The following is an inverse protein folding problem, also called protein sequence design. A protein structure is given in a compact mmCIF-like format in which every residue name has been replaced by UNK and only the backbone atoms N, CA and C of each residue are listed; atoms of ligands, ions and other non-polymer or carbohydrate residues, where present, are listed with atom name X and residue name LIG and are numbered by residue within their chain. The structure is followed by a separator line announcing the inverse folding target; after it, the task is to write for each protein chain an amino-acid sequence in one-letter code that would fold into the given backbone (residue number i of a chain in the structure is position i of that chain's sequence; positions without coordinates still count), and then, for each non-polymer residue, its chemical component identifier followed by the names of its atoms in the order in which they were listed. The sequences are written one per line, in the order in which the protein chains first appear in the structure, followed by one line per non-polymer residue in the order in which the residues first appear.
data_IF_610229229802
#
_entry.id   IF_610229229802
#
_cell.length_a   1.000
_cell.length_b   1.000
_cell.length_c   1.000
_cell.angle_alpha   90.00
_cell.angle_beta   90.00
_cell.angle_gamma   90.00
#
_symmetry.space_group_name_H-M   'P 1'
#
loop_
_entity.id
_entity.type
_entity.pdbx_description
1 polymer ?
#
# COMPACT_ATOMS: atom_id res chain seq x y z
N UNK A 1 0.55 27.97 -0.95
CA UNK A 1 1.04 27.10 -0.90
C UNK A 1 1.45 26.89 -1.79
N UNK A 2 2.65 26.05 -2.24
CA UNK A 2 3.01 26.13 -3.32
C UNK A 2 2.25 24.42 -3.79
N UNK A 3 2.16 24.01 -4.87
CA UNK A 3 2.12 22.95 -5.33
C UNK A 3 3.46 21.91 -5.29
N UNK A 4 3.18 21.06 -4.82
CA UNK A 4 3.82 20.27 -4.66
C UNK A 4 3.81 19.71 -6.04
N UNK A 5 5.47 19.51 -6.65
CA UNK A 5 5.25 19.46 -8.22
C UNK A 5 5.71 17.40 -7.80
N UNK A 6 4.81 16.47 -8.42
CA UNK A 6 4.72 15.07 -8.75
C UNK A 6 5.07 15.15 -10.06
N UNK A 7 6.06 14.30 -9.67
CA UNK A 7 6.81 13.71 -11.44
C UNK A 7 5.76 12.10 -11.32
N UNK A 8 4.73 11.97 -12.25
CA UNK A 8 4.47 10.60 -12.54
C UNK A 8 5.68 9.50 -12.84
N UNK A 9 6.39 9.34 -13.88
CA UNK A 9 7.35 8.44 -13.73
C UNK A 9 8.14 8.41 -12.72
N UNK A 10 8.60 8.93 -11.82
CA UNK A 10 9.73 8.89 -10.45
C UNK A 10 8.21 8.07 -9.63
N UNK A 11 7.28 8.06 -9.52
CA UNK A 11 6.50 7.75 -8.57
C UNK A 11 5.98 5.96 -8.99
N UNK A 12 5.89 5.94 -10.40
CA UNK A 12 5.83 4.54 -11.19
C UNK A 12 6.77 3.65 -10.63
N UNK A 13 8.20 4.64 -11.02
CA UNK A 13 9.65 4.10 -10.77
C UNK A 13 9.46 3.12 -8.75
N UNK A 14 9.20 4.11 -8.21
CA UNK A 14 9.11 3.97 -6.68
C UNK A 14 8.00 2.64 -6.28
N UNK A 15 6.82 2.63 -7.42
CA UNK A 15 5.82 1.64 -7.19
C UNK A 15 6.19 0.05 -7.60
N UNK A 16 6.87 0.63 -8.83
CA UNK A 16 7.91 -0.74 -9.33
C UNK A 16 8.59 -1.65 -8.85
N UNK A 17 9.16 -0.47 -8.09
CA UNK A 17 11.11 -0.94 -6.64
C UNK A 17 10.52 -1.22 -5.88
N UNK A 18 8.88 -0.72 -5.44
CA UNK A 18 8.28 -1.51 -4.13
C UNK A 18 7.85 -2.97 -4.30
N UNK A 19 7.09 -3.40 -5.72
CA UNK A 19 6.54 -4.59 -6.05
C UNK A 19 7.30 -5.92 -6.37
N UNK A 20 8.75 -4.81 -6.95
CA UNK A 20 10.10 -6.05 -6.86
C UNK A 20 10.53 -6.86 -5.40
N UNK A 21 11.00 -5.72 -4.51
CA UNK A 21 11.01 -5.54 -3.48
C UNK A 21 10.27 -6.61 -2.59
N UNK A 22 9.14 -6.33 -2.94
CA UNK A 22 8.33 -7.46 -1.79
C UNK A 22 8.27 -8.70 -2.77
N UNK A 23 8.27 -9.04 -3.84
CA UNK A 23 8.35 -10.46 -4.72
C UNK A 23 9.44 -10.86 -4.27
N UNK A 24 10.97 -10.13 -4.46
CA UNK A 24 11.90 -11.04 -3.83
C UNK A 24 11.85 -11.58 -2.43
N UNK A 25 11.31 -10.90 -1.69
CA UNK A 25 10.98 -11.50 -0.13
C UNK A 25 10.09 -12.31 0.01
N UNK A 26 9.28 -12.66 -0.78
CA UNK A 26 8.47 -13.86 -0.87
C UNK A 26 8.54 -15.43 -0.35
N UNK A 27 8.03 -15.82 0.59
CA UNK A 27 8.70 -16.84 1.34
C UNK A 27 9.88 -17.07 1.91
N UNK A 28 10.35 -15.80 2.25
CA UNK A 28 11.55 -15.43 2.93
C UNK A 28 11.73 -14.86 4.55
N UNK A 29 12.25 -14.87 4.87
CA UNK A 29 12.41 -13.68 6.21
C UNK A 29 12.13 -12.60 5.95
N UNK A 30 11.12 -12.07 7.01
CA UNK A 30 10.98 -10.49 6.62
C UNK A 30 9.46 -10.23 5.70
N UNK A 31 9.31 -10.96 4.89
CA UNK A 31 7.87 -11.26 3.80
C UNK A 31 6.87 -9.60 4.10
N UNK A 32 6.78 -10.08 5.59
CA UNK A 32 5.68 -9.51 6.30
C UNK A 32 5.68 -7.81 6.14
N UNK A 33 7.30 -7.61 6.43
CA UNK A 33 7.45 -6.10 6.66
C UNK A 33 7.79 -5.21 5.53
N UNK A 34 8.23 -6.17 4.17
CA UNK A 34 8.06 -5.90 3.09
C UNK A 34 6.37 -5.46 2.53
N UNK A 35 5.67 -6.42 2.77
CA UNK A 35 4.52 -6.31 2.18
C UNK A 35 3.70 -4.96 2.72
N UNK A 36 4.13 -4.32 4.26
CA UNK A 36 3.44 -3.30 4.80
C UNK A 36 4.36 -2.40 4.01
N UNK A 37 5.49 -2.20 3.72
CA UNK A 37 6.14 -1.28 3.43
C UNK A 37 5.49 -1.16 1.71
N UNK A 38 5.09 -1.98 1.22
CA UNK A 38 4.54 -1.93 -0.37
C UNK A 38 3.24 -1.36 -0.61
N UNK A 39 2.36 -1.68 0.56
CA UNK A 39 0.61 -1.31 0.69
C UNK A 39 1.16 0.23 1.59
N UNK A 40 2.08 0.17 2.11
CA UNK A 40 1.72 1.98 2.48
C UNK A 40 2.27 3.15 1.46
N UNK A 41 3.17 2.07 0.55
CA UNK A 41 4.07 3.21 -0.62
C UNK A 41 3.11 3.32 -1.23
N UNK A 42 2.17 2.14 -2.35
CA UNK A 42 0.83 2.40 -2.97
C UNK A 42 -0.23 3.77 -2.49
N UNK A 43 -0.26 3.10 -1.21
CA UNK A 43 -1.14 4.13 -0.66
C UNK A 43 -0.82 5.74 -0.50
N UNK A 44 0.30 5.95 -0.08
CA UNK A 44 1.11 7.12 -0.17
C UNK A 44 1.36 7.88 -1.64
N UNK A 45 1.39 6.78 -2.81
CA UNK A 45 1.38 7.39 -4.32
C UNK A 45 0.15 7.84 -4.66
N UNK A 46 -1.18 6.94 -4.39
CA UNK A 46 -2.44 7.09 -4.46
C UNK A 46 -2.88 8.78 -3.78
N UNK A 47 -2.53 8.99 -2.83
CA UNK A 47 -2.79 10.26 -2.32
C UNK A 47 -1.84 11.77 -3.23
N UNK A 48 -0.92 11.42 -3.33
CA UNK A 48 -0.35 12.29 -4.58
C UNK A 48 -0.67 12.07 -5.91
N UNK A 49 -1.38 11.53 -6.27
CA UNK A 49 -2.09 11.53 -7.42
C UNK A 49 -3.49 11.40 -7.66
N UNK A 50 -4.11 11.75 -6.00
CA UNK A 50 -5.58 11.44 -6.48
C UNK A 50 -6.18 12.93 -6.97
N UNK A 51 -7.12 13.15 -7.71
CA UNK A 51 -7.48 14.61 -8.36
C UNK A 51 -6.67 15.32 -9.28
N UNK A 52 -5.83 14.47 -9.82
CA UNK A 52 -4.88 15.11 -10.74
C UNK A 52 -5.01 14.78 -12.28
N UNK A 53 -5.54 15.13 -13.00
CA UNK A 53 -5.84 15.07 -14.18
C UNK A 53 -5.30 14.42 -15.32
N UNK A 54 -4.44 13.54 -15.21
CA UNK A 54 -3.39 12.51 -16.48
C UNK A 54 -3.12 11.23 -15.51
N UNK A 55 -3.41 11.32 -13.83
CA UNK A 55 -2.37 10.12 -12.96
C UNK A 55 -3.85 8.98 -12.80
N UNK A 56 -4.69 8.74 -13.54
CA UNK A 56 -5.95 7.69 -13.29
C UNK A 56 -5.58 6.53 -13.27
N UNK A 57 -4.56 5.81 -14.22
CA UNK A 57 -4.36 4.72 -14.77
C UNK A 57 -3.48 3.96 -13.29
N UNK A 58 -2.34 5.00 -13.04
CA UNK A 58 -1.20 5.12 -11.95
C UNK A 58 -2.57 4.90 -9.76
N UNK A 59 -3.42 5.79 -10.21
CA UNK A 59 -3.98 5.28 -9.09
C UNK A 59 -4.82 4.31 -9.15
N UNK A 60 -5.75 3.82 -10.11
CA UNK A 60 -5.97 2.46 -10.50
C UNK A 60 -4.63 1.27 -10.08
N UNK A 61 -3.77 1.42 -10.86
CA UNK A 61 -2.31 0.60 -10.23
C UNK A 61 -2.10 0.48 -8.98
N UNK A 62 -2.11 1.60 -7.80
CA UNK A 62 -1.46 1.94 -6.82
C UNK A 62 -2.38 1.27 -5.87
N UNK A 63 -3.76 1.49 -5.82
CA UNK A 63 -4.94 0.74 -5.22
C UNK A 63 -4.74 -1.11 -5.33
N UNK A 64 -4.34 -1.87 -6.41
CA UNK A 64 -4.41 -2.74 -6.93
C UNK A 64 -3.27 -3.52 -6.23
N UNK A 65 -2.34 -2.55 -6.19
CA UNK A 65 -0.72 -3.09 -5.21
C UNK A 65 -1.19 -3.13 -3.94
N UNK A 66 -2.10 -2.07 -3.12
CA UNK A 66 -2.27 -1.82 -2.09
C UNK A 66 -3.18 -3.37 -1.47
N UNK A 67 -4.00 -3.69 -2.27
CA UNK A 67 -5.30 -4.45 -1.90
C UNK A 67 -4.28 -5.39 -2.26
N UNK A 68 -3.42 -6.26 -3.00
CA UNK A 68 -2.27 -7.55 -3.22
C UNK A 68 -1.54 -7.75 -2.09
N UNK A 69 -1.22 -6.41 -1.47
CA UNK A 69 -0.11 -6.75 -0.24
C UNK A 69 -1.20 -7.00 0.66
N UNK A 70 -2.12 -6.30 1.29
CA UNK A 70 -2.97 -6.85 2.34
C UNK A 70 -3.22 -8.20 2.15
N UNK A 71 -3.92 -8.62 0.56
CA UNK A 71 -4.57 -10.00 0.00
C UNK A 71 -3.43 -10.67 0.91
N UNK A 72 -1.88 -11.03 0.16
CA UNK A 72 -0.88 -11.95 0.66
C UNK A 72 -0.76 -11.38 2.65
N UNK A 73 -0.72 -10.52 2.84
CA UNK A 73 -0.90 -10.33 4.38
C UNK A 73 -1.51 -11.05 5.41
N UNK A 74 -2.83 -11.23 4.52
CA UNK A 74 -4.03 -11.84 5.35
C UNK A 74 -4.00 -13.68 4.87
N UNK A 75 -3.51 -14.02 3.87
CA UNK A 75 -2.94 -15.27 3.38
C UNK A 75 -1.57 -15.63 4.91
N UNK A 76 -0.47 -14.72 4.94
CA UNK A 76 0.47 -15.22 5.71
C UNK A 76 -0.15 -15.16 7.55
N UNK A 77 -1.42 -14.37 7.62
CA UNK A 77 -1.72 -14.10 8.45
C UNK A 77 -3.20 -13.75 8.73
N UNK A 78 -3.95 -15.17 8.89
CA UNK A 78 -5.05 -15.18 8.33
C UNK A 78 -5.89 -14.43 10.17
N UNK A 79 -6.73 -13.46 9.78
CA UNK A 79 -7.59 -12.77 10.75
C UNK A 79 -7.89 -14.02 11.60
N UNK A 80 -7.52 -13.86 13.10
CA UNK A 80 -7.83 -14.59 13.87
C UNK A 80 -9.65 -14.50 13.88
N UNK A 81 -10.02 -15.44 14.59
CA UNK A 81 -11.49 -15.69 14.38
C UNK A 81 -11.99 -15.35 15.96
N UNK A 82 -11.28 -14.67 16.83
CA UNK A 82 -11.27 -13.99 17.93
C UNK A 82 -10.27 -12.61 18.41
N UNK A 83 -9.61 -12.39 17.25
CA UNK A 83 -9.63 -11.01 17.23
C UNK A 83 -9.81 -10.30 15.96
N UNK A 84 -11.02 -10.17 16.28
CA UNK A 84 -12.16 -8.98 15.62
C UNK A 84 -11.13 -7.41 15.87
N UNK A 85 -10.86 -7.15 14.79
CA UNK A 85 -10.41 -5.48 14.49
C UNK A 85 -11.26 -4.59 15.84
N UNK A 86 -10.45 -4.35 17.03
CA UNK A 86 -11.62 -3.56 17.83
C UNK A 86 -11.72 -2.56 17.13
N UNK A 87 -12.78 -2.17 16.79
CA UNK A 87 -13.19 -1.26 16.47
C UNK A 87 -14.46 -0.36 17.39
N UNK A 88 -13.80 -0.29 18.35
CA UNK A 88 -14.33 0.09 19.83
C UNK A 88 -13.47 1.47 19.86
N UNK A 89 -13.93 2.38 18.71
CA UNK A 89 -14.30 4.17 19.04
C UNK A 89 -15.73 4.17 20.04
N UNK A 90 -15.37 3.59 21.35
CA UNK A 90 -15.93 4.29 22.36
C UNK A 90 -15.75 3.83 24.02
N UNK A 91 -14.32 4.88 23.93
CA UNK A 91 -13.52 5.02 25.38
C UNK A 91 -13.32 6.62 25.93
N UNK A 92 -13.89 7.37 25.15
CA UNK A 92 -13.83 8.92 25.53
C UNK A 92 -14.98 9.11 25.96
N UNK A 93 -15.62 9.10 27.43
CA UNK A 93 -16.10 9.63 28.09
C UNK A 93 -16.36 10.32 29.41
#
# INVERSE_FOLDING_TARGET
MDKLEVHEEQLKALMDASVRTAMAHRGKPYEEYVLGQQEAIANMIYVLCVGQPNSSDLEITCQQHALSAIERLTEIHPPDENHGFDMSIDRLG
#
